data_IF_889233128778
#
_entry.id   IF_889233128778
#
_cell.length_a   1.000
_cell.length_b   1.000
_cell.length_c   1.000
_cell.angle_alpha   90.00
_cell.angle_beta   90.00
_cell.angle_gamma   90.00
#
_symmetry.space_group_name_H-M   'P 1'
#
loop_
_entity.id
_entity.type
_entity.pdbx_description
1 polymer ?
#
# COMPACT_ATOMS: atom_id res chain seq x y z
N UNK A 1 -9.79 1.12 12.10
CA UNK A 1 -10.69 1.34 11.23
C UNK A 1 -10.76 -0.33 9.92
N UNK A 2 -11.45 -0.46 8.89
CA UNK A 2 -11.94 -1.18 8.27
C UNK A 2 -11.72 -0.51 7.18
N UNK A 3 -11.16 -0.73 6.03
CA UNK A 3 -11.06 -0.10 4.86
C UNK A 3 -11.00 -1.21 3.80
N UNK A 4 -11.89 -1.18 2.68
CA UNK A 4 -12.36 -1.67 1.69
C UNK A 4 -12.08 -0.66 0.40
N UNK A 5 -10.76 -0.83 -0.85
CA UNK A 5 -10.66 -0.08 -1.56
C UNK A 5 -10.95 -0.89 -3.34
N UNK A 6 -11.50 -0.43 -4.14
CA UNK A 6 -10.93 -0.88 -5.36
C UNK A 6 -10.49 0.01 -6.23
N UNK A 7 -8.88 -0.26 -7.13
CA UNK A 7 -8.47 0.55 -7.79
C UNK A 7 -8.91 -0.26 -9.55
N UNK A 8 -9.34 1.12 -10.67
CA UNK A 8 -8.96 0.69 -11.80
C UNK A 8 -8.05 1.75 -12.45
N UNK A 9 -7.27 0.89 -13.08
CA UNK A 9 -6.43 1.58 -13.77
C UNK A 9 -6.43 1.84 -15.37
N UNK A 10 -6.82 3.09 -16.10
CA UNK A 10 -7.18 2.95 -17.41
C UNK A 10 -6.05 2.49 -18.13
N UNK A 11 -4.81 2.87 -17.70
CA UNK A 11 -3.98 2.63 -18.84
C UNK A 11 -2.64 1.63 -18.62
N UNK A 12 -2.34 0.78 -19.01
CA UNK A 12 -1.08 0.27 -18.66
C UNK A 12 0.28 0.48 -19.37
N UNK A 13 -0.01 1.65 -20.94
CA UNK A 13 1.30 2.00 -21.56
C UNK A 13 2.43 1.97 -21.07
N UNK A 14 2.24 2.76 -19.45
CA UNK A 14 3.62 3.02 -18.62
C UNK A 14 4.27 2.56 -17.90
N UNK A 15 3.33 1.43 -17.76
CA UNK A 15 3.99 0.24 -16.81
C UNK A 15 5.83 0.06 -17.38
N UNK A 16 6.51 -0.23 -16.39
CA UNK A 16 7.65 -0.40 -15.94
C UNK A 16 8.04 -1.54 -16.66
N UNK A 17 9.31 -1.91 -17.35
CA UNK A 17 9.57 -3.41 -17.69
C UNK A 17 10.54 -4.13 -16.11
N UNK A 18 9.95 -5.46 -15.68
CA UNK A 18 10.16 -6.22 -14.90
C UNK A 18 11.82 -6.65 -14.72
N UNK A 19 12.44 -6.06 -14.05
CA UNK A 19 13.98 -6.93 -14.02
C UNK A 19 13.55 -8.13 -13.47
N UNK A 20 14.42 -9.58 -13.98
CA UNK A 20 14.24 -11.15 -13.82
C UNK A 20 15.25 -10.78 -12.44
N UNK A 21 16.05 -10.11 -11.96
CA UNK A 21 16.93 -10.00 -10.56
C UNK A 21 16.08 -9.90 -9.20
N UNK A 22 14.46 -9.34 -9.88
CA UNK A 22 13.72 -8.33 -8.78
C UNK A 22 12.72 -9.69 -8.03
N UNK A 23 13.99 -11.11 -7.35
CA UNK A 23 13.33 -12.26 -7.31
C UNK A 23 12.86 -11.53 -5.72
N UNK A 24 13.60 -10.86 -4.95
CA UNK A 24 12.90 -10.41 -3.38
C UNK A 24 12.00 -8.97 -3.76
N UNK A 25 10.64 -9.28 -3.41
CA UNK A 25 9.93 -8.32 -3.03
C UNK A 25 10.37 -7.39 -2.24
N UNK A 26 10.52 -7.65 -1.22
CA UNK A 26 10.76 -6.89 0.21
C UNK A 26 11.69 -5.45 -0.33
N UNK A 27 12.79 -5.96 -1.12
CA UNK A 27 14.09 -5.60 -1.15
C UNK A 27 13.53 -4.01 -2.43
N UNK A 28 12.91 -4.60 -3.23
CA UNK A 28 11.95 -4.17 -4.58
C UNK A 28 11.60 -3.03 -3.61
N UNK A 29 10.81 -3.48 -2.87
CA UNK A 29 9.70 -2.06 -2.26
C UNK A 29 10.38 -0.92 -1.47
N UNK A 30 11.46 -1.78 -0.78
CA UNK A 30 12.39 -0.91 -0.16
C UNK A 30 13.40 0.32 -1.58
N UNK A 31 13.51 0.11 -2.39
CA UNK A 31 13.98 0.74 -3.81
C UNK A 31 12.96 1.46 -4.32
N UNK A 32 12.12 0.72 -4.68
CA UNK A 32 10.25 1.48 -5.52
C UNK A 32 9.32 2.02 -4.15
N UNK A 33 9.60 2.65 -3.14
CA UNK A 33 9.12 3.06 -2.11
C UNK A 33 8.08 3.97 -2.63
N UNK A 34 7.15 4.44 -1.60
CA UNK A 34 5.87 5.12 -1.91
C UNK A 34 5.87 6.80 -2.21
N UNK A 35 7.61 7.38 -2.22
CA UNK A 35 7.76 8.53 -2.70
C UNK A 35 8.55 8.27 -4.33
N UNK A 36 8.81 7.36 -4.53
CA UNK A 36 9.86 6.83 -5.77
C UNK A 36 8.64 6.95 -6.82
N UNK A 37 8.57 7.87 -7.21
CA UNK A 37 8.04 7.54 -8.67
C UNK A 37 7.94 6.77 -9.80
N UNK A 38 6.65 6.36 -10.24
CA UNK A 38 7.12 5.16 -11.53
C UNK A 38 5.55 5.68 -12.69
N UNK A 39 5.31 4.21 -13.16
CA UNK A 39 4.70 4.62 -14.51
C UNK A 39 3.43 4.17 -14.27
N UNK A 40 3.15 3.19 -13.72
CA UNK A 40 2.00 2.40 -12.85
C UNK A 40 2.19 2.30 -11.37
N UNK A 41 2.20 3.30 -10.48
CA UNK A 41 2.10 3.47 -8.86
C UNK A 41 3.33 4.08 -8.77
N UNK A 42 3.70 4.14 -7.68
CA UNK A 42 2.74 3.82 -6.37
C UNK A 42 1.53 4.56 -5.95
N UNK A 43 0.59 3.38 -6.18
CA UNK A 43 -1.00 3.76 -5.78
C UNK A 43 -1.67 3.16 -4.82
N UNK A 44 -2.01 3.63 -3.73
CA UNK A 44 -2.67 2.69 -2.63
C UNK A 44 -3.52 3.73 -1.24
N UNK A 45 -3.28 3.32 -0.51
CA UNK A 45 -3.50 4.13 0.58
C UNK A 45 -2.04 4.68 1.30
N UNK A 46 -2.27 5.97 1.92
CA UNK A 46 -1.63 6.44 3.30
C UNK A 46 -2.49 6.20 4.78
N UNK A 47 -1.76 4.92 5.47
CA UNK A 47 -2.57 4.89 6.56
C UNK A 47 -1.63 5.01 8.10
N UNK A 48 -1.98 5.61 9.13
CA UNK A 48 -1.86 6.32 10.36
C UNK A 48 -1.04 7.24 9.75
N UNK A 49 -1.72 8.53 9.19
CA UNK A 49 -0.92 9.46 8.62
C UNK A 49 -1.35 10.42 9.84
N UNK A 50 -0.05 11.64 9.45
CA UNK A 50 -0.58 12.51 10.55
C UNK A 50 -1.09 13.70 9.31
N UNK A 51 -1.09 14.91 9.96
CA UNK A 51 -2.55 15.93 9.12
C UNK A 51 -1.36 16.48 7.68
N UNK A 52 -0.10 16.79 8.07
CA UNK A 52 0.32 17.22 7.38
C UNK A 52 1.52 16.06 6.87
N UNK A 53 1.64 14.70 7.04
CA UNK A 53 2.37 13.63 6.31
C UNK A 53 3.38 13.59 6.66
N UNK A 54 3.94 14.10 8.15
CA UNK A 54 5.04 14.09 8.54
C UNK A 54 5.36 12.47 8.86
N UNK A 55 4.34 11.70 9.34
CA UNK A 55 3.91 10.20 9.39
C UNK A 55 3.06 9.79 8.51
N UNK A 56 3.47 8.77 8.31
CA UNK A 56 2.09 7.79 7.70
C UNK A 56 3.08 6.52 7.13
N UNK A 57 2.21 4.85 7.44
CA UNK A 57 2.31 4.19 6.30
C UNK A 57 2.07 3.94 5.18
N UNK A 58 2.69 3.77 4.13
CA UNK A 58 2.34 3.17 2.82
C UNK A 58 1.81 2.06 2.75
N UNK A 59 0.64 1.49 2.39
CA UNK A 59 0.15 0.75 1.96
C UNK A 59 -0.16 0.78 0.37
N UNK A 60 0.60 -0.21 -1.04
CA UNK A 60 0.11 0.62 -2.40
C UNK A 60 0.88 -0.67 -2.98
N UNK A 61 0.07 -0.28 -4.07
CA UNK A 61 0.31 -1.35 -5.26
C UNK A 61 1.32 -0.68 -6.07
N UNK A 62 2.29 -1.79 -7.05
CA UNK A 62 3.46 -0.89 -8.17
C UNK A 62 2.98 -1.70 -9.07
N UNK A 63 2.77 -1.22 -10.29
CA UNK A 63 2.36 -2.76 -11.31
C UNK A 63 3.49 -2.48 -12.48
N UNK A 64 4.49 -3.42 -12.57
CA UNK A 64 5.54 -3.71 -13.84
C UNK A 64 4.76 -4.86 -15.15
N UNK A 65 5.81 -4.77 -16.03
CA UNK A 65 5.02 -5.40 -17.24
C UNK A 65 6.75 -6.65 -17.35
N UNK A 66 6.49 -7.56 -17.95
CA UNK A 66 7.28 -8.14 -18.49
C UNK A 66 7.05 -8.83 -19.92
N UNK A 67 7.14 -9.61 -20.67
CA UNK A 67 7.22 -10.08 -22.22
C UNK A 67 5.96 -10.78 -22.40
N UNK A 68 5.36 -11.55 -21.34
CA UNK A 68 4.28 -12.38 -21.82
C UNK A 68 3.21 -11.68 -20.80
N UNK A 69 3.27 -11.07 -19.52
CA UNK A 69 2.28 -10.82 -18.63
C UNK A 69 2.26 -9.38 -17.56
N UNK A 70 1.98 -9.06 -16.28
CA UNK A 70 2.28 -7.86 -15.51
C UNK A 70 2.18 -8.58 -14.48
N UNK A 71 3.42 -7.95 -14.01
CA UNK A 71 3.63 -7.84 -12.43
C UNK A 71 2.96 -6.90 -11.14
N UNK A 72 2.24 -7.62 -10.46
CA UNK A 72 1.74 -6.87 -9.45
C UNK A 72 2.99 -6.55 -8.31
N UNK A 73 3.38 -5.54 -7.80
CA UNK A 73 3.79 -6.05 -6.14
C UNK A 73 2.71 -5.26 -5.29
N UNK A 74 2.56 -5.91 -3.85
CA UNK A 74 2.01 -4.61 -3.23
C UNK A 74 3.26 -4.60 -1.64
N UNK A 75 2.88 -3.27 -1.21
CA UNK A 75 4.13 -2.96 -0.88
C UNK A 75 3.03 -2.38 0.72
N UNK A 76 3.92 -2.89 2.09
CA UNK A 76 3.69 -1.55 3.01
C UNK A 76 5.21 -1.16 3.43
N UNK A 77 5.17 0.02 3.25
CA UNK A 77 6.50 0.79 3.53
C UNK A 77 6.09 1.79 4.81
N UNK A 78 6.63 1.37 5.71
CA UNK A 78 6.86 1.77 7.08
C UNK A 78 8.17 2.96 7.63
N UNK A 79 8.29 3.26 6.54
CA UNK A 79 9.88 3.97 6.54
C UNK A 79 9.45 5.60 6.97
N UNK A 80 8.58 6.16 6.72
CA UNK A 80 7.54 7.30 7.13
C UNK A 80 7.19 6.54 8.60
N UNK A 81 6.67 6.07 9.06
CA UNK A 81 5.72 5.67 9.62
C UNK A 81 5.62 6.17 11.25
N UNK A 82 6.94 7.09 11.86
CA UNK A 82 7.27 7.43 12.76
C UNK A 82 8.36 8.21 12.98
N UNK A 83 8.33 9.40 13.88
CA UNK A 83 9.72 10.18 13.70
C UNK A 83 10.43 9.98 14.92
N UNK A 84 10.13 8.64 15.75
CA UNK A 84 10.88 8.43 16.61
C UNK A 84 12.09 7.83 15.92
N UNK A 85 13.50 8.23 16.57
CA UNK A 85 14.55 7.52 16.35
C UNK A 85 14.32 5.90 17.30
N UNK A 86 15.18 5.28 16.26
CA UNK A 86 15.70 3.69 16.84
C UNK A 86 14.54 2.97 16.52
N UNK A 87 13.33 3.17 16.09
CA UNK A 87 12.16 2.58 15.88
C UNK A 87 12.35 1.66 14.46
N UNK A 88 12.10 0.08 14.57
CA UNK A 88 12.26 -0.43 13.22
C UNK A 88 10.94 -0.52 12.53
N UNK A 89 11.37 0.32 10.98
CA UNK A 89 10.76 0.64 10.16
C UNK A 89 11.00 -0.05 9.02
N UNK A 90 10.51 -1.23 8.68
CA UNK A 90 10.73 -1.88 7.48
C UNK A 90 9.51 -1.92 6.14
N UNK A 91 10.71 -2.08 5.11
CA UNK A 91 8.95 -1.94 4.31
C UNK A 91 9.16 -3.46 3.85
N UNK A 92 7.88 -4.15 4.26
CA UNK A 92 7.43 -5.28 3.20
C UNK A 92 6.61 -5.39 2.56
N UNK A 93 6.62 -6.54 1.34
CA UNK A 93 5.95 -6.67 0.09
C UNK A 93 6.14 -8.38 -0.50
N UNK A 94 5.12 -8.40 -1.15
CA UNK A 94 4.86 -9.66 -1.88
C UNK A 94 4.22 -8.82 -3.34
N UNK A 95 4.63 -10.15 -4.29
CA UNK A 95 3.87 -10.04 -5.32
C UNK A 95 2.68 -10.89 -5.16
N UNK A 96 1.77 -10.17 -5.74
CA UNK A 96 0.48 -10.39 -5.89
C UNK A 96 -0.14 -11.36 -7.50
N UNK A 97 -0.87 -12.20 -7.00
CA UNK A 97 -1.00 -13.26 -8.20
C UNK A 97 -2.46 -13.36 -9.14
N UNK A 98 -2.30 -11.84 -9.76
CA UNK A 98 -3.81 -11.38 -10.43
C UNK A 98 -3.27 -11.16 -11.70
N UNK A 99 -4.85 -10.97 -12.45
CA UNK A 99 -4.75 -11.02 -14.07
C UNK A 99 -5.07 -9.67 -13.86
N UNK A 100 -4.90 -8.36 -14.85
CA UNK A 100 -5.27 -7.36 -15.20
C UNK A 100 -6.10 -7.44 -16.29
N UNK A 101 -6.46 -8.44 -16.94
CA UNK A 101 -7.98 -8.13 -17.84
C UNK A 101 -8.86 -7.38 -17.22
N UNK A 102 -9.27 -7.60 -16.08
CA UNK A 102 -10.63 -6.37 -16.00
C UNK A 102 -9.77 -5.08 -15.23
N UNK A 103 -8.36 -4.94 -15.13
CA UNK A 103 -7.41 -3.53 -15.19
C UNK A 103 -7.93 -3.37 -13.53
N UNK A 104 -8.37 -4.14 -13.00
CA UNK A 104 -9.14 -3.63 -11.69
C UNK A 104 -7.99 -4.41 -10.40
N UNK A 105 -7.69 -3.65 -8.96
CA UNK A 105 -7.08 -3.88 -8.20
C UNK A 105 -7.41 -3.75 -6.53
N UNK A 106 -7.89 -4.61 -6.23
CA UNK A 106 -8.43 -4.89 -4.60
C UNK A 106 -7.64 -5.06 -3.49
N UNK A 107 -7.66 -3.81 -2.96
CA UNK A 107 -6.65 -3.90 -1.68
C UNK A 107 -8.00 -3.37 -0.38
N UNK A 108 -7.64 -4.46 1.21
CA UNK A 108 -8.47 -4.06 2.18
C UNK A 108 -7.38 -4.00 2.89
N UNK A 109 -7.33 -3.26 3.92
CA UNK A 109 -6.54 -2.81 5.35
C UNK A 109 -7.02 -2.62 6.55
N UNK A 110 -6.89 -3.82 7.50
CA UNK A 110 -7.27 -3.47 8.67
C UNK A 110 -6.22 -2.56 9.27
N UNK A 111 -6.58 -1.62 10.26
CA UNK A 111 -6.00 -0.41 11.48
C UNK A 111 -6.51 -0.37 12.16
N UNK A 112 -5.52 -0.95 13.52
CA UNK A 112 -5.69 -1.09 15.06
C UNK A 112 -4.58 -0.22 15.60
N UNK A 113 -4.54 0.96 15.58
CA UNK A 113 -3.50 2.22 16.58
C UNK A 113 -2.11 1.43 16.16
N UNK A 114 -1.42 0.57 16.17
CA UNK A 114 -0.10 -0.21 16.28
C UNK A 114 -0.36 -1.47 15.09
N UNK A 115 -1.13 -1.50 14.63
CA UNK A 115 -0.57 -2.57 13.74
C UNK A 115 -1.73 -2.19 11.86
N UNK A 116 -1.00 -2.83 11.33
CA UNK A 116 -1.95 -2.66 10.04
C UNK A 116 -1.96 -3.73 9.19
N UNK A 117 -2.95 -4.82 9.07
CA UNK A 117 -3.54 -5.83 8.25
C UNK A 117 -3.75 -5.39 6.70
N UNK A 118 -2.92 -5.60 6.01
CA UNK A 118 -3.29 -5.46 4.58
C UNK A 118 -3.28 -6.68 3.56
N UNK A 119 -4.52 -6.29 2.91
CA UNK A 119 -4.91 -7.87 1.90
C UNK A 119 -5.31 -7.70 0.44
N UNK A 120 -3.83 -7.56 -0.38
CA UNK A 120 -4.27 -7.24 -1.80
C UNK A 120 -4.49 -8.80 -2.44
N UNK A 121 -5.25 -7.95 -3.83
CA UNK A 121 -6.27 -8.64 -5.02
C UNK A 121 -6.88 -10.26 -4.27
N UNK A 122 -8.02 -9.38 -3.03
CA UNK A 122 -8.95 -10.74 -2.66
C UNK A 122 -8.40 -11.22 -1.77
N UNK A 123 -6.63 -11.18 -0.47
CA UNK A 123 -5.75 -12.27 0.51
C UNK A 123 -5.32 -12.96 -0.93
N UNK A 124 -4.60 -12.44 -1.76
CA UNK A 124 -3.37 -13.47 -2.65
C UNK A 124 -2.44 -13.24 -1.78
N UNK A 125 -2.42 -11.94 -1.21
CA UNK A 125 -1.18 -11.45 -0.84
C UNK A 125 -1.43 -10.78 0.62
N UNK A 126 -1.17 -10.93 1.77
CA UNK A 126 -1.60 -10.26 3.04
C UNK A 126 0.32 -9.86 3.68
N UNK A 127 0.11 -8.56 4.38
CA UNK A 127 0.98 -8.06 4.63
C UNK A 127 0.61 -7.36 6.22
N UNK A 128 1.34 -7.97 7.20
CA UNK A 128 1.14 -7.35 8.67
C UNK A 128 2.20 -6.37 9.28
N UNK A 129 1.81 -5.14 9.56
CA UNK A 129 2.93 -4.79 9.85
C UNK A 129 2.72 -4.04 11.25
N UNK A 130 3.61 -3.50 11.60
CA UNK A 130 3.50 -3.25 13.08
C UNK A 130 4.47 -1.64 12.89
N UNK A 131 3.21 -0.78 13.65
CA UNK A 131 4.22 0.78 13.30
C UNK A 131 3.59 1.75 14.91
N UNK A 132 4.25 2.59 14.69
CA UNK A 132 4.22 3.65 16.29
C UNK A 132 4.71 4.96 15.84
N UNK A 133 3.60 5.27 15.53
CA UNK A 133 3.71 6.79 14.88
C UNK A 133 3.52 7.50 16.46
N UNK A 134 4.29 9.07 16.66
CA UNK A 134 4.17 9.70 17.49
C UNK A 134 3.16 10.86 17.21
N UNK A 135 2.71 11.58 16.19
CA UNK A 135 1.89 12.39 15.72
C UNK A 135 0.32 11.67 15.27
N UNK A 136 0.50 10.55 14.82
CA UNK A 136 -0.72 10.13 13.80
C UNK A 136 -1.41 9.15 15.17
N UNK A 137 -1.61 9.85 16.05
CA UNK A 137 -2.14 8.61 17.66
C UNK A 137 -3.53 9.17 17.34
N UNK A 138 -4.45 7.90 17.99
CA UNK A 138 -6.63 8.30 18.26
C UNK A 138 -6.68 9.21 17.17
N UNK A 139 -7.09 10.00 17.26
CA UNK A 139 -8.05 11.36 16.71
C UNK A 139 -6.79 12.14 15.84
N UNK A 140 -5.71 12.10 16.02
CA UNK A 140 -5.22 12.66 15.06
C UNK A 140 -4.25 11.75 13.79
N UNK A 141 -5.07 10.48 14.13
CA UNK A 141 -4.54 9.80 12.80
C UNK A 141 -5.70 10.10 11.75
N UNK A 142 -5.32 10.07 10.55
CA UNK A 142 -6.01 10.16 9.34
C UNK A 142 -5.92 8.99 8.34
N UNK A 143 -6.38 9.30 6.79
CA UNK A 143 -5.97 8.20 6.40
C UNK A 143 -6.79 9.29 4.62
N UNK A 144 -5.54 8.55 4.28
CA UNK A 144 -5.32 8.96 2.63
C UNK A 144 -5.78 8.02 1.13
N UNK A 145 -6.16 8.15 0.76
CA UNK A 145 -6.17 7.27 -0.78
C UNK A 145 -4.87 8.31 -1.70
N UNK A 146 -3.86 7.84 -2.14
CA UNK A 146 -2.54 8.20 -3.34
C UNK A 146 -3.01 7.70 -4.22
N UNK A 147 -2.09 8.56 -5.35
CA UNK A 147 -1.42 8.38 -6.68
C UNK A 147 0.11 8.70 -6.63
N UNK A 148 1.12 8.50 -6.54
CA UNK A 148 2.14 8.82 -6.84
C UNK A 148 3.08 8.23 -8.44
N UNK A 149 2.11 7.81 -9.06
CA UNK A 149 2.74 7.33 -10.55
C UNK A 149 2.69 7.98 -11.80
N UNK A 150 2.88 7.88 -12.65
CA UNK A 150 2.25 8.43 -13.97
C UNK A 150 0.98 8.18 -14.64
N UNK A 151 0.77 7.27 -14.46
CA UNK A 151 -0.54 7.00 -14.96
C UNK A 151 -1.76 7.13 -13.64
N UNK A 152 -3.06 7.59 -14.66
CA UNK A 152 -4.36 7.97 -13.98
C UNK A 152 -4.73 6.98 -13.21
N UNK A 153 -4.93 6.85 -11.93
CA UNK A 153 -5.48 5.75 -11.47
C UNK A 153 -7.38 6.32 -10.66
N UNK A 154 -8.01 5.19 -11.02
CA UNK A 154 -9.68 5.75 -10.65
C UNK A 154 -9.48 4.64 -9.30
N UNK A 155 -10.15 5.40 -7.85
CA UNK A 155 -10.74 4.55 -6.88
C UNK A 155 -12.27 4.40 -7.93
N UNK A 156 -12.17 3.09 -7.50
CA UNK A 156 -13.95 2.58 -8.41
C UNK A 156 -14.63 2.77 -7.24
N UNK A 157 -14.31 2.58 -6.47
CA UNK A 157 -14.78 2.11 -4.97
C UNK A 157 -14.14 1.96 -3.64
N UNK A 158 -14.92 2.79 -2.51
CA UNK A 158 -13.98 3.35 -1.08
C UNK A 158 -15.03 3.12 -0.39
N UNK A 159 -15.07 1.89 0.50
CA UNK A 159 -15.47 1.90 2.12
C UNK A 159 -14.79 1.70 3.24
N UNK A 160 -15.26 2.92 3.73
CA UNK A 160 -14.39 2.64 5.52
C UNK A 160 -15.45 2.40 6.62
N UNK A 161 -14.93 1.91 7.37
CA UNK A 161 -15.70 1.60 8.52
C UNK A 161 -15.02 2.27 9.74
N UNK A 162 -15.26 2.91 10.42
CA UNK A 162 -14.78 3.24 12.26
C UNK A 162 -15.29 1.44 12.92
N UNK A 163 -14.29 1.14 13.22
CA UNK A 163 -14.55 -0.28 13.85
C UNK A 163 -13.81 -0.28 15.91
N UNK A 164 -15.43 -0.32 16.18
CA UNK A 164 -15.36 -0.63 17.52
C UNK A 164 -14.51 -1.36 18.18
N UNK A 165 -14.57 -1.24 19.34
CA UNK A 165 -13.21 -2.03 20.39
C UNK A 165 -13.91 -2.96 20.42
N UNK A 166 -13.11 -4.58 20.47
CA UNK A 166 -13.97 -5.79 20.96
C UNK A 166 -14.18 -5.83 21.99
N UNK A 167 -14.67 -7.13 22.99
CA UNK A 167 -14.70 -7.39 23.79
C UNK A 167 -13.62 -8.58 23.92
N UNK A 168 -12.11 -8.37 24.82
CA UNK A 168 -11.63 -9.25 24.19
C UNK A 168 -11.25 -10.16 25.74
N UNK A 169 -11.43 -11.65 26.34
CA UNK A 169 -11.75 -12.31 27.51
C UNK A 169 -9.64 -12.53 27.65
#
# INVERSE_FOLDING_TARGET
ADIDVTFYIPSLDKTEEFNPSWEDAQRLCANKGSKVEGGVGPFGLLTLASKNLEEYTAVFFRVFKTSKKHVVLLCSDARSSSLEDGIYKPSFAGFVDVDLADKKLSLRSLIDHSVVESFGGGGKTCITSRVYPTLAVLDNAHLYAFNNGDETIIVKNLNAWSMNKAKIN
#
